data_IF_633930768226
#
_entry.id   IF_633930768226
#
_cell.length_a   1.000
_cell.length_b   1.000
_cell.length_c   1.000
_cell.angle_alpha   90.00
_cell.angle_beta   90.00
_cell.angle_gamma   90.00
#
_symmetry.space_group_name_H-M   'P 1'
#
loop_
_entity.id
_entity.type
_entity.pdbx_description
1 polymer ?
#
# COMPACT_ATOMS: atom_id res chain seq x y z
N UNK A 1 7.91 -6.15 -9.69
CA UNK A 1 7.03 -6.98 -9.68
C UNK A 1 5.94 -7.50 -8.54
N UNK A 2 5.05 -6.11 -8.72
CA UNK A 2 3.72 -6.13 -7.75
C UNK A 2 2.97 -7.08 -9.06
N UNK A 3 2.68 -7.99 -8.20
CA UNK A 3 1.49 -8.96 -8.45
C UNK A 3 0.20 -8.55 -7.95
N UNK A 4 -0.87 -8.09 -9.04
CA UNK A 4 -2.39 -7.91 -7.81
C UNK A 4 -3.07 -9.13 -7.84
N UNK A 5 -2.28 -9.68 -5.99
CA UNK A 5 -3.40 -10.31 -5.92
C UNK A 5 -4.56 -9.86 -4.96
N UNK A 6 -5.27 -9.87 -5.36
CA UNK A 6 -6.41 -8.81 -4.64
C UNK A 6 -8.01 -9.78 -5.12
N UNK A 7 -7.50 -10.89 -5.66
CA UNK A 7 -8.93 -11.99 -5.86
C UNK A 7 -8.36 -12.83 -5.65
N UNK A 8 -8.67 -13.64 -4.18
CA UNK A 8 -8.70 -14.36 -3.53
C UNK A 8 -8.78 -15.71 -4.71
N UNK A 9 -7.69 -16.63 -4.35
CA UNK A 9 -7.33 -17.83 -5.44
C UNK A 9 -9.01 -18.50 -5.09
N UNK A 10 -9.44 -18.86 -4.78
CA UNK A 10 -10.71 -19.84 -4.46
C UNK A 10 -11.28 -19.37 -5.26
N UNK A 11 -11.51 -18.12 -5.63
CA UNK A 11 -12.59 -17.17 -6.76
C UNK A 11 -12.15 -17.45 -7.98
N UNK A 12 -10.91 -17.35 -7.94
CA UNK A 12 -10.58 -17.29 -9.45
C UNK A 12 -10.83 -19.00 -9.88
N UNK A 13 -10.30 -20.16 -8.95
CA UNK A 13 -10.01 -21.46 -9.19
C UNK A 13 -11.94 -21.86 -9.30
N UNK A 14 -13.22 -20.97 -8.37
CA UNK A 14 -14.40 -21.19 -9.07
C UNK A 14 -14.85 -20.65 -9.89
N UNK A 15 -14.76 -19.69 -10.77
CA UNK A 15 -14.65 -19.10 -12.13
C UNK A 15 -14.10 -20.07 -13.03
N UNK A 16 -13.05 -20.44 -12.97
CA UNK A 16 -12.46 -22.06 -13.84
C UNK A 16 -13.34 -22.52 -14.11
N UNK A 17 -14.03 -23.07 -12.65
CA UNK A 17 -14.47 -24.72 -12.51
C UNK A 17 -15.86 -24.24 -13.12
N UNK A 18 -16.66 -23.26 -13.06
CA UNK A 18 -17.66 -22.90 -13.68
C UNK A 18 -18.21 -22.63 -15.39
N UNK A 19 -16.57 -22.34 -15.51
CA UNK A 19 -16.64 -22.34 -17.29
C UNK A 19 -16.45 -23.85 -17.88
N UNK A 20 -15.71 -24.87 -16.71
CA UNK A 20 -15.04 -25.81 -17.45
C UNK A 20 -16.54 -26.54 -17.33
N UNK A 21 -17.54 -26.60 -16.42
CA UNK A 21 -19.26 -26.82 -16.19
C UNK A 21 -19.33 -26.18 -17.49
N UNK A 22 -19.34 -25.10 -18.18
CA UNK A 22 -20.35 -24.38 -18.53
C UNK A 22 -19.91 -25.17 -20.23
N UNK A 23 -18.95 -25.64 -20.73
CA UNK A 23 -18.28 -25.74 -21.74
C UNK A 23 -18.89 -27.43 -21.49
N UNK A 24 -18.65 -28.37 -20.53
CA UNK A 24 -19.20 -29.83 -20.60
C UNK A 24 -21.04 -29.85 -20.79
N UNK A 25 -21.64 -28.68 -20.66
CA UNK A 25 -23.00 -28.87 -21.04
C UNK A 25 -22.98 -28.47 -22.01
N UNK A 26 -22.52 -27.28 -22.79
CA UNK A 26 -22.41 -26.98 -24.45
C UNK A 26 -22.21 -27.95 -25.33
N UNK A 27 -21.16 -29.08 -24.73
CA UNK A 27 -20.82 -30.46 -25.51
C UNK A 27 -21.82 -31.08 -25.50
N UNK A 28 -22.58 -31.88 -24.14
CA UNK A 28 -23.54 -32.13 -24.07
C UNK A 28 -24.66 -31.78 -24.77
N UNK A 29 -24.97 -30.41 -25.38
CA UNK A 29 -26.34 -29.61 -25.77
C UNK A 29 -26.07 -30.39 -27.34
N UNK A 30 -24.62 -29.98 -27.84
CA UNK A 30 -24.17 -30.61 -29.03
C UNK A 30 -24.46 -31.70 -29.18
N UNK A 31 -24.34 -32.94 -28.48
CA UNK A 31 -24.12 -34.25 -28.81
C UNK A 31 -25.85 -34.68 -28.89
N UNK A 32 -26.82 -33.73 -28.15
CA UNK A 32 -28.19 -34.28 -28.02
C UNK A 32 -28.59 -33.53 -29.09
N UNK A 33 -28.37 -32.46 -29.62
CA UNK A 33 -28.61 -31.95 -30.97
C UNK A 33 -28.53 -32.56 -32.17
N UNK A 34 -27.61 -33.25 -32.48
CA UNK A 34 -26.82 -34.98 -32.90
C UNK A 34 -27.69 -35.59 -33.19
N UNK A 35 -28.42 -36.25 -31.89
CA UNK A 35 -29.23 -37.36 -31.63
C UNK A 35 -30.86 -37.12 -31.63
N UNK A 36 -31.14 -35.65 -32.14
CA UNK A 36 -32.82 -35.24 -32.08
C UNK A 36 -33.15 -34.92 -33.51
N UNK A 37 -31.76 -35.34 -34.16
CA UNK A 37 -32.27 -35.21 -36.06
C UNK A 37 -32.69 -36.51 -36.30
N UNK A 38 -32.56 -37.52 -35.37
CA UNK A 38 -33.07 -39.05 -35.66
C UNK A 38 -34.60 -39.05 -34.95
N UNK A 39 -35.46 -39.84 -35.84
CA UNK A 39 -36.43 -40.33 -35.60
C UNK A 39 -37.12 -41.51 -34.22
N UNK A 40 -37.42 -41.12 -33.19
CA UNK A 40 -38.06 -42.27 -32.18
C UNK A 40 -38.80 -41.66 -31.54
N UNK A 41 -39.08 -42.99 -30.63
CA UNK A 41 -40.18 -42.98 -29.59
C UNK A 41 -39.76 -42.35 -28.45
N UNK A 42 -38.45 -41.87 -27.98
CA UNK A 42 -37.73 -41.27 -27.01
C UNK A 42 -37.38 -39.22 -27.19
N UNK A 43 -38.31 -39.24 -28.53
CA UNK A 43 -37.83 -37.56 -28.56
C UNK A 43 -38.87 -37.03 -27.66
N UNK A 44 -39.49 -36.52 -26.83
CA UNK A 44 -39.73 -36.06 -26.04
C UNK A 44 -39.09 -35.94 -24.30
N UNK A 45 -38.35 -37.17 -23.99
CA UNK A 45 -37.33 -36.88 -22.98
C UNK A 45 -36.04 -36.49 -23.66
N UNK A 46 -35.61 -36.33 -24.07
CA UNK A 46 -34.39 -36.18 -24.80
C UNK A 46 -34.93 -34.01 -25.61
N UNK A 47 -36.39 -33.64 -25.97
CA UNK A 47 -36.39 -32.33 -25.63
C UNK A 47 -36.45 -31.92 -24.02
N UNK A 48 -37.10 -32.55 -23.15
CA UNK A 48 -37.10 -32.19 -22.00
C UNK A 48 -35.59 -32.42 -21.29
N UNK A 49 -34.38 -33.18 -21.66
CA UNK A 49 -33.40 -33.04 -21.38
C UNK A 49 -32.56 -31.57 -22.13
N UNK A 50 -33.05 -31.42 -23.03
CA UNK A 50 -32.02 -30.27 -23.87
C UNK A 50 -32.52 -28.85 -23.20
N UNK A 51 -33.68 -28.82 -22.79
CA UNK A 51 -34.35 -27.65 -22.13
C UNK A 51 -33.69 -27.34 -20.54
N UNK A 52 -33.46 -28.67 -19.91
CA UNK A 52 -32.85 -28.55 -18.69
C UNK A 52 -31.52 -28.16 -19.03
N UNK A 53 -30.78 -28.69 -20.11
CA UNK A 53 -28.85 -28.26 -19.85
C UNK A 53 -29.24 -26.83 -20.66
N UNK A 54 -30.43 -26.37 -21.47
CA UNK A 54 -30.34 -24.76 -21.72
C UNK A 54 -30.23 -24.04 -20.55
N UNK A 55 -31.12 -24.03 -19.61
CA UNK A 55 -31.84 -23.84 -18.29
C UNK A 55 -30.02 -23.57 -17.40
N UNK A 56 -29.61 -24.61 -16.98
CA UNK A 56 -28.10 -24.97 -16.39
C UNK A 56 -27.13 -24.23 -16.85
N UNK A 57 -26.82 -24.10 -18.24
CA UNK A 57 -26.30 -23.20 -19.27
C UNK A 57 -26.26 -21.50 -18.54
N UNK A 58 -27.87 -21.20 -18.77
CA UNK A 58 -27.92 -19.96 -18.46
C UNK A 58 -27.60 -19.55 -17.02
N UNK A 59 -28.41 -20.52 -15.82
CA UNK A 59 -27.71 -20.37 -14.88
C UNK A 59 -26.25 -20.02 -14.18
N UNK A 60 -25.80 -20.96 -14.90
CA UNK A 60 -24.30 -21.13 -14.27
C UNK A 60 -23.39 -20.15 -15.33
N UNK A 61 -23.86 -19.28 -16.03
CA UNK A 61 -23.30 -18.27 -16.92
C UNK A 61 -23.86 -16.74 -16.41
N UNK A 62 -24.77 -16.55 -15.73
CA UNK A 62 -25.82 -15.35 -15.02
C UNK A 62 -24.75 -15.58 -13.62
N UNK A 63 -24.75 -16.92 -13.15
CA UNK A 63 -23.73 -17.09 -11.66
C UNK A 63 -22.34 -16.27 -11.82
N UNK A 64 -21.51 -16.67 -12.99
CA UNK A 64 -20.38 -16.56 -13.28
C UNK A 64 -20.36 -14.73 -14.18
N UNK A 65 -21.13 -14.31 -14.07
CA UNK A 65 -21.76 -12.34 -14.25
C UNK A 65 -21.52 -12.05 -12.73
N UNK A 66 -21.93 -12.67 -12.08
CA UNK A 66 -22.31 -11.85 -10.78
C UNK A 66 -20.51 -12.27 -10.20
N UNK A 67 -20.18 -13.26 -10.19
CA UNK A 67 -18.94 -13.24 -9.62
C UNK A 67 -17.78 -12.21 -10.61
N UNK A 68 -17.74 -12.14 -11.71
CA UNK A 68 -16.96 -11.31 -12.37
C UNK A 68 -17.05 -9.85 -11.85
N UNK A 69 -18.38 -9.57 -11.70
CA UNK A 69 -18.49 -8.05 -11.00
C UNK A 69 -17.86 -7.85 -9.59
N UNK A 70 -18.18 -8.72 -8.44
CA UNK A 70 -17.23 -8.83 -7.57
C UNK A 70 -15.79 -8.64 -7.64
N UNK A 71 -15.27 -9.76 -8.51
CA UNK A 71 -13.85 -9.57 -9.12
C UNK A 71 -13.46 -8.07 -9.44
N UNK A 72 -13.71 -7.62 -10.32
CA UNK A 72 -13.71 -6.31 -10.57
C UNK A 72 -13.98 -5.05 -10.04
N UNK A 73 -15.42 -5.00 -8.58
CA UNK A 73 -15.00 -4.16 -7.72
C UNK A 73 -13.97 -4.38 -6.39
N UNK A 74 -13.65 -5.95 -5.89
CA UNK A 74 -12.75 -5.88 -5.46
C UNK A 74 -11.11 -5.70 -6.05
N UNK A 75 -10.99 -5.68 -7.35
CA UNK A 75 -9.79 -5.21 -7.75
C UNK A 75 -10.00 -3.34 -7.59
N UNK A 76 -10.72 -2.95 -7.74
CA UNK A 76 -11.12 -1.65 -8.00
C UNK A 76 -10.37 -0.82 -6.31
N UNK A 77 -11.45 -1.38 -6.34
CA UNK A 77 -10.90 -1.12 -4.24
C UNK A 77 -9.64 -1.39 -3.92
N UNK A 78 -9.12 -2.12 -4.12
CA UNK A 78 -7.70 -2.87 -4.04
C UNK A 78 -6.60 -1.59 -4.76
N UNK A 79 -6.67 -1.21 -5.88
CA UNK A 79 -6.40 -0.35 -6.58
C UNK A 79 -6.57 1.24 -5.91
N UNK A 80 -7.74 1.58 -5.30
CA UNK A 80 -7.94 2.57 -4.55
C UNK A 80 -7.07 2.68 -2.94
N UNK A 81 -6.86 1.58 -2.09
CA UNK A 81 -6.32 1.52 -1.12
C UNK A 81 -4.85 1.04 -1.89
N UNK A 82 -4.36 0.77 -2.49
CA UNK A 82 -2.76 1.18 -3.20
C UNK A 82 -2.51 2.47 -3.25
N UNK A 83 -3.36 3.19 -4.23
CA UNK A 83 -2.99 4.63 -4.28
C UNK A 83 -2.99 5.38 -2.95
N UNK A 84 -3.73 5.66 -1.52
CA UNK A 84 -3.98 5.86 -0.62
C UNK A 84 -3.14 5.58 -0.11
N UNK A 85 -2.18 4.42 0.06
CA UNK A 85 -1.27 3.70 0.84
C UNK A 85 0.16 4.33 0.47
N UNK A 86 0.52 4.15 -0.85
CA UNK A 86 1.62 5.03 -1.78
C UNK A 86 1.72 6.66 -1.38
N UNK A 87 0.54 7.16 -1.47
CA UNK A 87 0.63 8.67 -0.67
C UNK A 87 1.01 9.38 0.46
N UNK A 88 -0.02 8.21 1.69
CA UNK A 88 0.32 7.95 3.16
C UNK A 88 2.26 8.23 2.89
N UNK A 89 2.70 7.02 2.28
CA UNK A 89 4.13 7.03 2.44
C UNK A 89 5.01 8.24 2.28
N UNK A 90 4.26 8.38 0.84
CA UNK A 90 5.11 10.00 0.60
C UNK A 90 5.16 11.03 1.63
N UNK A 91 4.10 11.24 1.49
CA UNK A 91 3.47 12.51 2.73
C UNK A 91 4.85 12.19 4.37
N UNK A 92 4.28 10.79 4.65
CA UNK A 92 5.76 10.59 5.79
C UNK A 92 6.78 10.54 5.43
N UNK A 93 7.23 10.09 4.21
CA UNK A 93 8.82 10.47 4.23
C UNK A 93 9.17 11.97 4.08
N UNK A 94 8.17 12.76 3.39
CA UNK A 94 8.89 13.92 3.53
C UNK A 94 8.63 15.14 5.01
N UNK A 95 7.72 14.62 5.71
CA UNK A 95 7.81 14.60 7.13
C UNK A 95 8.91 13.98 7.39
N UNK A 96 9.44 13.09 7.68
CA UNK A 96 10.44 12.88 8.20
C UNK A 96 12.20 13.25 8.07
N UNK A 97 12.12 14.04 6.82
CA UNK A 97 12.97 14.56 5.77
C UNK A 97 13.12 16.05 6.54
N UNK A 98 11.95 16.45 6.51
CA UNK A 98 12.12 17.52 7.05
C UNK A 98 12.52 18.25 8.94
N UNK A 99 11.80 16.91 9.61
CA UNK A 99 12.26 16.85 11.23
C UNK A 99 13.61 16.44 11.14
N UNK A 100 14.35 15.66 10.01
CA UNK A 100 15.74 15.15 10.45
C UNK A 100 16.27 16.72 9.90
N UNK A 101 15.93 17.50 8.53
CA UNK A 101 17.06 18.89 8.90
C UNK A 101 16.62 19.92 10.18
N UNK A 102 15.34 20.06 10.66
CA UNK A 102 15.39 20.46 11.54
C UNK A 102 15.89 20.46 12.80
N UNK A 103 16.05 18.71 12.90
CA UNK A 103 17.13 18.46 13.89
C UNK A 103 18.72 18.80 13.63
N UNK A 104 19.03 18.74 12.52
CA UNK A 104 20.25 19.43 12.47
C UNK A 104 20.68 20.75 12.69
N UNK A 105 19.83 21.53 12.12
CA UNK A 105 19.68 22.87 12.52
C UNK A 105 19.66 23.30 14.15
N UNK A 106 19.31 22.84 14.64
CA UNK A 106 18.78 22.61 16.05
C UNK A 106 20.22 22.24 16.59
N UNK A 107 21.16 21.74 15.98
CA UNK A 107 21.88 21.00 16.74
C UNK A 107 23.36 21.63 16.46
N UNK A 108 22.97 22.63 15.26
CA UNK A 108 24.16 23.29 14.65
C UNK A 108 23.76 24.68 15.51
N UNK A 109 22.69 25.26 15.93
CA UNK A 109 22.67 26.62 16.36
C UNK A 109 23.02 25.90 17.73
N UNK A 110 23.05 25.06 18.60
CA UNK A 110 22.77 24.78 20.15
C UNK A 110 24.57 24.59 20.37
N UNK A 111 25.56 24.02 19.02
CA UNK A 111 26.89 24.54 19.14
C UNK A 111 27.68 25.45 18.92
N UNK A 112 26.71 26.03 18.15
CA UNK A 112 26.70 27.75 18.20
C UNK A 112 27.19 28.22 19.34
N UNK A 113 26.29 28.22 20.34
CA UNK A 113 25.58 28.73 21.56
C UNK A 113 26.62 28.47 22.45
N UNK A 114 27.17 27.20 22.53
CA UNK A 114 27.97 27.06 23.76
C UNK A 114 29.24 26.89 23.52
N UNK A 115 29.72 27.79 22.29
CA UNK A 115 31.11 28.24 21.49
C UNK A 115 30.89 29.72 21.94
N UNK A 116 29.92 30.55 21.95
CA UNK A 116 29.84 31.70 22.33
C UNK A 116 29.83 31.63 23.54
N UNK A 117 28.80 31.18 24.45
CA UNK A 117 29.31 30.86 25.86
C UNK A 117 30.89 31.00 26.36
N UNK A 118 31.31 29.85 25.89
CA UNK A 118 33.00 29.53 26.33
C UNK A 118 33.50 30.60 25.89
N UNK A 119 33.25 31.41 24.56
CA UNK A 119 34.14 32.97 24.61
C UNK A 119 33.87 33.89 25.67
N UNK A 120 32.88 34.49 25.97
CA UNK A 120 32.59 35.28 26.73
C UNK A 120 32.86 34.92 28.42
N UNK A 121 32.92 33.86 28.71
CA UNK A 121 33.60 33.14 29.60
C UNK A 121 34.88 33.25 29.61
N UNK A 122 35.76 33.29 28.94
CA UNK A 122 37.43 33.63 28.48
C UNK A 122 37.67 34.76 28.59
N UNK A 123 36.77 35.81 28.23
CA UNK A 123 37.03 37.46 28.06
C UNK A 123 37.06 37.59 29.08
N UNK A 124 36.05 37.62 30.47
CA UNK A 124 35.48 37.70 31.58
C UNK A 124 37.36 37.72 32.53
N UNK A 125 37.26 36.28 32.33
CA UNK A 125 38.65 35.86 33.28
C UNK A 125 39.73 36.64 32.90
N UNK A 126 39.35 36.96 31.44
CA UNK A 126 41.31 37.61 30.98
C UNK A 126 40.99 38.91 32.00
N UNK A 127 40.02 39.61 31.86
CA UNK A 127 39.56 40.98 32.27
C UNK A 127 39.98 40.99 33.96
N UNK A 128 39.18 40.08 34.37
CA UNK A 128 39.43 40.12 35.90
C UNK A 128 40.54 39.46 36.11
N UNK A 129 41.63 38.51 35.65
CA UNK A 129 43.20 38.84 35.89
C UNK A 129 43.80 39.89 35.54
N UNK A 130 43.65 40.88 34.38
CA UNK A 130 44.43 41.97 34.12
C UNK A 130 44.00 43.12 35.15
N UNK A 131 42.90 43.40 35.95
CA UNK A 131 42.33 44.13 37.00
C UNK A 131 43.17 43.38 38.51
N UNK A 132 43.19 41.89 39.01
CA UNK A 132 43.73 42.09 39.60
C UNK A 132 45.03 41.77 39.77
N UNK A 133 46.09 42.15 38.87
CA UNK A 133 47.43 41.98 38.35
C UNK A 133 47.79 43.92 38.39
N UNK A 134 46.78 44.62 37.81
CA UNK A 134 46.57 46.57 38.28
C UNK A 134 46.49 46.55 39.63
N UNK A 135 45.78 46.35 40.59
CA UNK A 135 45.57 45.75 42.03
C UNK A 135 46.80 45.76 42.72
N UNK A 136 47.60 44.62 42.38
CA UNK A 136 48.88 43.84 42.63
C UNK A 136 50.02 45.06 42.62
N UNK A 137 49.77 45.27 41.50
CA UNK A 137 50.80 46.61 41.06
C UNK A 137 50.62 47.87 41.82
N UNK A 138 49.39 48.16 41.89
CA UNK A 138 49.60 49.61 42.91
C UNK A 138 49.32 49.07 44.21
N UNK A 139 49.13 48.12 44.44
CA UNK A 139 49.60 47.56 46.24
C UNK A 139 51.00 47.67 46.86
N UNK A 140 51.90 47.13 45.55
CA UNK A 140 53.05 47.17 45.93
C UNK A 140 54.08 48.17 45.23
N UNK A 141 53.91 48.79 44.89
CA UNK A 141 53.93 50.75 44.93
C UNK A 141 54.15 51.64 46.09
N UNK A 142 52.63 51.07 46.55
CA UNK A 142 52.34 51.88 48.22
C UNK A 142 52.89 51.25 49.44
N UNK A 143 53.48 50.29 48.81
CA UNK A 143 54.38 49.11 50.41
C UNK A 143 55.83 49.78 50.13
N UNK A 144 56.17 50.59 49.24
CA UNK A 144 57.60 51.04 49.16
C UNK A 144 57.64 52.51 49.65
#
# INVERSE_FOLDING_TARGET
>A
SGRPHNVPACMLSFIRALRDMISQFADALRALDETLDMEGDRLMDLKCTKEGLELRIKNERDTMSGLNLIVDTERKNAEQLRVKGDKWKFDVAQRLGRLGEQVKSLKDTQAELVREQGEGEVETAMELKKNQTVIAMRDALWRR
#
